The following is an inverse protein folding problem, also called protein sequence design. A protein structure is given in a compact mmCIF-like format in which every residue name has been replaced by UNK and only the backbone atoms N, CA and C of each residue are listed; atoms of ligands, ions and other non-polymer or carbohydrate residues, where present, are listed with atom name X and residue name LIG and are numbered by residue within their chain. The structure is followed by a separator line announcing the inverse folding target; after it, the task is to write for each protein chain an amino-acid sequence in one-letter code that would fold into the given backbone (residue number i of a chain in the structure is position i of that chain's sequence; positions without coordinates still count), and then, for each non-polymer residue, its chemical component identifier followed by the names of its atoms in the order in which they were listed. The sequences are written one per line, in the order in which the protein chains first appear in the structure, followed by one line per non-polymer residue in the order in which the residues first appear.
data_IF_933796712224
#
_entry.id   IF_933796712224
#
_cell.length_a   1.000
_cell.length_b   1.000
_cell.length_c   1.000
_cell.angle_alpha   90.00
_cell.angle_beta   90.00
_cell.angle_gamma   90.00
#
_symmetry.space_group_name_H-M   'P 1'
#
loop_
_entity.id
_entity.type
_entity.pdbx_description
1 polymer ?
#
# COMPACT_ATOMS: atom_id res chain seq x y z
N UNK A 1 1.30 -5.83 8.09
CA UNK A 1 -0.21 -6.08 8.15
C UNK A 1 -1.00 -6.44 9.11
N UNK A 2 -0.81 -7.04 9.82
CA UNK A 2 -1.89 -7.50 10.99
C UNK A 2 -2.36 -6.80 12.35
N UNK A 3 -1.35 -6.09 12.67
CA UNK A 3 -1.20 -4.89 13.77
C UNK A 3 -2.03 -3.84 13.39
N UNK A 4 -1.97 -3.59 12.04
CA UNK A 4 -3.38 -2.08 11.57
C UNK A 4 -4.68 -3.04 11.80
N UNK A 5 -4.95 -4.46 10.86
CA UNK A 5 -6.35 -4.86 11.18
C UNK A 5 -7.09 -4.46 13.39
N UNK A 6 -5.47 -4.94 13.80
CA UNK A 6 -5.82 -5.11 15.38
C UNK A 6 -6.24 -4.20 16.17
N UNK A 7 -5.43 -3.18 15.29
CA UNK A 7 -6.03 -1.81 15.96
C UNK A 7 -6.93 -1.16 15.20
N UNK A 8 -7.62 -1.42 14.03
CA UNK A 8 -8.71 -0.98 13.56
C UNK A 8 -9.91 -1.56 14.20
N UNK A 9 -9.42 -2.77 14.67
CA UNK A 9 -10.73 -3.53 15.44
C UNK A 9 -10.95 -2.83 16.76
N UNK A 10 -9.45 -2.95 17.31
CA UNK A 10 -9.67 -1.88 18.84
C UNK A 10 -10.88 -0.66 18.42
N UNK A 11 -10.25 0.39 17.58
CA UNK A 11 -11.06 1.66 17.31
C UNK A 11 -12.08 1.34 16.93
N UNK A 12 -12.38 0.41 16.41
CA UNK A 12 -14.06 0.08 15.97
C UNK A 12 -14.85 -0.36 17.10
N UNK A 13 -14.57 -0.88 18.32
CA UNK A 13 -15.01 -1.39 19.36
C UNK A 13 -15.36 -0.56 20.10
N UNK A 14 -14.54 0.76 20.35
CA UNK A 14 -14.30 1.67 21.04
C UNK A 14 -15.61 3.41 20.82
N UNK A 15 -16.34 2.85 21.89
CA UNK A 15 -17.57 3.91 21.49
C UNK A 15 -16.89 5.53 21.39
N UNK A 16 -15.67 5.76 21.97
CA UNK A 16 -15.48 7.45 22.06
C UNK A 16 -14.84 7.68 20.70
N UNK A 17 -14.38 6.22 19.87
CA UNK A 17 -13.51 7.03 18.66
C UNK A 17 -14.45 6.66 17.62
N UNK A 18 -14.55 7.99 17.04
CA UNK A 18 -15.85 8.43 15.63
C UNK A 18 -14.95 8.47 14.32
N UNK A 19 -13.11 8.66 14.47
CA UNK A 19 -12.77 8.64 12.98
C UNK A 19 -11.88 7.93 13.13
N UNK A 20 -11.23 6.96 12.82
CA UNK A 20 -9.98 6.67 12.60
C UNK A 20 -8.76 7.31 11.48
N UNK A 21 -7.43 8.49 12.32
CA UNK A 21 -6.42 8.93 11.37
C UNK A 21 -5.53 7.85 11.70
N UNK A 22 -4.71 7.24 10.37
CA UNK A 22 -3.77 6.44 9.97
C UNK A 22 -2.63 7.33 9.78
N UNK A 23 -1.29 7.35 10.10
CA UNK A 23 -0.37 8.37 9.85
C UNK A 23 1.16 7.67 9.72
N UNK A 24 2.18 8.72 9.01
CA UNK A 24 3.44 7.48 9.92
C UNK A 24 4.31 8.57 11.09
N UNK A 25 4.68 7.67 11.70
CA UNK A 25 5.70 8.09 12.92
C UNK A 25 7.28 8.86 12.26
N UNK A 26 7.31 8.20 11.04
CA UNK A 26 9.01 8.60 11.14
C UNK A 26 9.01 9.57 9.75
N UNK A 27 10.25 9.49 8.67
CA UNK A 27 10.15 10.48 7.23
C UNK A 27 9.11 10.60 6.77
N UNK A 28 8.19 9.91 6.46
CA UNK A 28 7.04 9.60 5.44
C UNK A 28 6.23 8.63 5.95
N UNK A 29 5.29 8.29 5.53
CA UNK A 29 3.87 7.72 5.58
C UNK A 29 3.93 6.20 5.88
N UNK A 30 4.50 5.55 4.83
CA UNK A 30 5.17 3.88 4.85
C UNK A 30 6.10 3.58 3.62
N UNK A 31 6.78 2.99 3.72
CA UNK A 31 8.01 2.66 2.74
C UNK A 31 7.55 1.88 2.24
N UNK A 32 6.35 0.57 2.26
CA UNK A 32 6.05 -0.68 2.11
C UNK A 32 6.47 -1.74 3.06
N UNK A 33 6.51 -2.58 2.32
CA UNK A 33 7.28 -4.04 3.48
C UNK A 33 8.54 -4.00 3.34
N UNK A 34 9.34 -4.26 4.80
CA UNK A 34 10.65 -4.38 4.87
C UNK A 34 11.43 -5.35 3.90
N UNK A 35 11.90 -4.92 2.87
CA UNK A 35 12.53 -5.59 1.81
C UNK A 35 13.63 -6.56 2.11
N UNK A 36 14.52 -5.91 3.63
CA UNK A 36 15.80 -6.64 4.09
C UNK A 36 15.47 -8.22 4.73
N UNK A 37 13.77 -8.00 5.15
CA UNK A 37 13.25 -9.42 5.25
C UNK A 37 13.39 -9.92 4.14
N UNK A 38 12.59 -9.27 3.16
CA UNK A 38 12.14 -10.24 1.97
C UNK A 38 12.74 -10.40 1.30
N UNK A 39 13.53 -9.59 0.74
CA UNK A 39 14.55 -9.77 -0.48
C UNK A 39 16.01 -10.53 0.28
N UNK A 40 16.70 -10.48 1.55
CA UNK A 40 17.60 -11.23 1.76
C UNK A 40 17.81 -12.49 2.16
N UNK A 41 16.31 -13.01 2.56
CA UNK A 41 16.04 -14.32 3.06
C UNK A 41 16.11 -14.55 4.30
N UNK A 42 16.40 -13.64 4.99
CA UNK A 42 16.67 -13.75 6.49
C UNK A 42 15.66 -13.86 7.40
N UNK A 43 14.46 -14.33 6.77
CA UNK A 43 13.56 -15.18 7.33
C UNK A 43 12.83 -15.77 6.66
N UNK A 44 12.51 -17.39 7.41
CA UNK A 44 11.99 -18.60 6.00
C UNK A 44 10.90 -18.09 6.33
N UNK A 45 9.69 -17.11 5.02
CA UNK A 45 8.60 -16.63 5.19
C UNK A 45 8.08 -16.94 3.44
N UNK A 46 6.78 -17.77 3.86
CA UNK A 46 6.29 -18.60 2.82
C UNK A 46 6.30 -17.85 1.35
N UNK A 47 5.87 -16.68 1.21
CA UNK A 47 6.47 -16.09 -0.01
C UNK A 47 7.65 -15.77 -0.36
N UNK A 48 8.72 -16.11 -0.03
CA UNK A 48 9.96 -16.13 -0.29
C UNK A 48 10.81 -17.92 -0.71
N UNK A 49 9.85 -18.31 -0.59
CA UNK A 49 10.19 -20.12 -0.95
C UNK A 49 10.79 -19.91 -2.25
N UNK A 50 11.80 -20.54 -1.91
CA UNK A 50 12.76 -20.72 -3.18
C UNK A 50 12.84 -22.49 -3.23
N UNK A 51 12.03 -22.99 -3.12
CA UNK A 51 11.51 -24.37 -3.13
C UNK A 51 10.73 -24.80 -4.45
N UNK A 52 11.39 -25.45 -5.37
CA UNK A 52 11.33 -26.53 -6.76
C UNK A 52 10.47 -27.48 -6.08
N UNK A 53 9.61 -27.72 -6.52
CA UNK A 53 8.65 -26.58 -7.33
C UNK A 53 7.72 -25.64 -6.15
N UNK A 54 7.70 -24.07 -6.84
CA UNK A 54 6.68 -23.33 -6.38
C UNK A 54 5.68 -23.53 -6.07
N UNK A 55 4.58 -23.65 -4.96
CA UNK A 55 3.50 -23.66 -4.67
C UNK A 55 2.91 -22.24 -5.02
N UNK A 56 2.00 -21.62 -5.92
CA UNK A 56 1.16 -20.33 -6.04
C UNK A 56 0.49 -20.16 -5.38
N UNK A 57 -0.49 -21.41 -4.37
CA UNK A 57 -1.70 -21.08 -3.59
C UNK A 57 -0.89 -21.09 -2.19
N UNK A 58 -0.04 -21.43 -1.92
CA UNK A 58 0.63 -21.18 -0.29
C UNK A 58 0.64 -19.77 -0.98
N UNK A 59 1.63 -18.94 -1.62
CA UNK A 59 2.13 -17.39 -1.70
C UNK A 59 0.83 -16.83 -1.79
N UNK A 60 -0.39 -17.11 -2.83
CA UNK A 60 -1.13 -16.81 -2.84
C UNK A 60 -2.30 -16.46 -2.05
N UNK A 61 -2.20 -17.25 -0.22
CA UNK A 61 -3.01 -17.51 0.89
C UNK A 61 -2.56 -16.25 1.56
N UNK A 62 -0.92 -16.32 1.85
CA UNK A 62 -0.50 -15.21 2.80
C UNK A 62 -0.47 -13.68 2.00
N UNK A 63 -0.47 -13.90 0.65
CA UNK A 63 -0.53 -12.19 0.03
C UNK A 63 -2.11 -11.84 0.48
N UNK A 64 -2.86 -12.82 0.20
CA UNK A 64 -4.76 -12.69 0.27
C UNK A 64 -4.78 -12.00 1.83
N UNK A 65 -4.28 -12.70 2.77
CA UNK A 65 -4.20 -12.36 4.09
C UNK A 65 -3.89 -10.88 4.52
N UNK A 66 -2.65 -10.20 3.91
CA UNK A 66 -2.13 -8.97 3.91
C UNK A 66 -2.76 -8.10 3.37
N UNK A 67 -3.87 -8.31 1.65
CA UNK A 67 -4.42 -7.45 1.59
C UNK A 67 -5.89 -7.29 2.46
N UNK A 68 -6.58 -8.24 2.76
CA UNK A 68 -7.48 -8.50 3.88
C UNK A 68 -7.10 -7.55 5.38
N UNK A 69 -5.96 -7.36 5.65
CA UNK A 69 -5.11 -6.57 7.28
C UNK A 69 -5.61 -4.98 6.36
N UNK A 70 -5.25 -5.20 4.91
CA UNK A 70 -5.29 -3.40 4.58
C UNK A 70 -6.78 -3.00 4.38
N UNK A 71 -7.23 -3.90 3.74
CA UNK A 71 -8.88 -4.02 3.43
C UNK A 71 -9.57 -3.55 4.88
N UNK A 72 -9.25 -3.62 6.34
CA UNK A 72 -10.04 -3.71 7.29
C UNK A 72 -10.74 -2.38 7.94
N UNK A 73 -9.30 -1.27 7.09
CA UNK A 73 -9.25 0.41 7.11
C UNK A 73 -10.70 0.36 5.71
N UNK A 74 -10.98 -0.07 5.03
CA UNK A 74 -11.92 0.33 4.31
C UNK A 74 -13.12 -0.18 4.71
N UNK A 75 -13.51 -1.33 5.35
CA UNK A 75 -14.85 -2.54 5.30
C UNK A 75 -15.01 -1.93 6.62
N UNK A 76 -13.97 -1.04 7.84
CA UNK A 76 -14.66 -0.93 9.51
C UNK A 76 -15.76 -0.03 9.12
N UNK A 77 -16.37 0.18 10.51
CA UNK A 77 -17.93 1.22 10.24
C UNK A 77 -17.52 2.31 10.34
N UNK A 78 -16.12 2.87 10.84
CA UNK A 78 -15.66 4.16 11.38
C UNK A 78 -15.46 4.86 10.31
N UNK A 79 -15.21 5.96 9.94
CA UNK A 79 -14.51 6.71 8.77
C UNK A 79 -13.17 6.76 9.32
N UNK A 80 -12.04 6.65 7.77
CA UNK A 80 -10.30 6.61 7.84
C UNK A 80 -10.04 7.50 6.98
N UNK A 81 -8.66 8.17 7.80
CA UNK A 81 -8.05 9.61 6.70
C UNK A 81 -6.88 8.94 7.30
N UNK A 82 -6.05 8.69 5.69
CA UNK A 82 -4.83 8.88 5.91
C UNK A 82 -4.17 10.58 5.59
N UNK A 83 -2.85 10.56 6.44
CA UNK A 83 -2.79 11.10 6.58
C UNK A 83 -0.83 11.42 5.76
N UNK A 84 -1.02 11.93 4.93
CA UNK A 84 0.37 11.27 4.35
C UNK A 84 1.52 12.39 4.03
N UNK A 85 2.61 12.43 4.88
CA UNK A 85 3.71 13.11 4.51
C UNK A 85 4.56 12.03 3.83
N UNK A 86 5.84 13.20 3.43
CA UNK A 86 6.94 12.63 2.61
C UNK A 86 6.75 11.44 1.95
N UNK A 87 6.56 10.16 2.13
CA UNK A 87 6.60 9.37 1.10
C UNK A 87 5.59 8.42 1.74
N UNK A 88 4.70 8.19 0.61
CA UNK A 88 3.87 6.46 0.74
C UNK A 88 3.78 5.72 -0.82
N UNK A 89 4.68 4.56 -0.24
CA UNK A 89 5.06 3.70 -1.70
C UNK A 89 4.90 2.48 -1.33
N UNK A 90 4.72 1.55 -2.57
CA UNK A 90 4.51 0.43 -2.24
C UNK A 90 3.29 -0.11 -1.86
N UNK A 91 3.37 -1.45 -0.23
CA UNK A 91 2.72 -2.01 0.33
C UNK A 91 1.88 -0.33 1.02
N UNK A 92 2.94 0.67 1.50
CA UNK A 92 2.70 2.41 1.99
C UNK A 92 1.30 2.71 0.96
N UNK A 93 1.56 2.44 -0.49
CA UNK A 93 0.52 3.46 -0.68
C UNK A 93 -0.85 2.39 -1.09
N UNK A 94 -0.72 1.29 -0.45
CA UNK A 94 -2.18 0.56 -0.62
C UNK A 94 -2.91 0.70 1.17
N UNK A 95 -2.01 0.71 1.88
CA UNK A 95 -2.84 0.79 2.96
C UNK A 95 -3.07 2.43 3.04
N UNK A 96 -2.44 3.50 2.52
CA UNK A 96 -3.24 4.92 2.71
C UNK A 96 -4.13 4.84 1.38
N UNK A 97 -4.89 4.27 0.55
CA UNK A 97 -5.57 4.02 -0.51
C UNK A 97 -6.83 3.14 0.00
N UNK A 98 -6.70 2.14 1.00
CA UNK A 98 -7.27 1.68 1.58
C UNK A 98 -8.36 2.62 2.93
N UNK A 99 -7.61 3.75 3.21
CA UNK A 99 -8.57 4.58 3.52
C UNK A 99 -9.41 5.34 2.95
N UNK A 100 -10.90 5.83 3.91
CA UNK A 100 -11.78 6.42 2.69
C UNK A 100 -11.71 7.90 2.16
N UNK A 101 -10.41 8.67 3.10
CA UNK A 101 -10.61 9.80 2.88
C UNK A 101 -8.25 9.73 2.88
N UNK A 102 -8.14 10.93 1.74
CA UNK A 102 -6.68 11.18 1.48
C UNK A 102 -6.21 12.30 2.23
N UNK A 103 -5.36 13.17 3.01
CA UNK A 103 -4.83 14.51 3.36
C UNK A 103 -3.63 14.68 2.94
N UNK A 104 -2.92 14.91 1.95
CA UNK A 104 -1.48 14.58 1.40
C UNK A 104 -0.68 16.09 2.28
N UNK A 105 0.67 16.01 2.29
CA UNK A 105 1.73 17.25 2.41
C UNK A 105 1.62 17.82 0.59
N UNK A 106 1.49 18.47 0.02
CA UNK A 106 1.98 18.90 -1.35
C UNK A 106 3.16 18.63 -1.83
N UNK A 107 4.36 18.08 -1.00
CA UNK A 107 5.68 17.41 -1.48
C UNK A 107 5.75 16.38 -1.49
N UNK A 108 4.53 15.69 -0.39
CA UNK A 108 4.85 14.00 -0.51
C UNK A 108 4.51 13.26 -1.77
N UNK A 109 4.93 12.13 -1.53
CA UNK A 109 5.09 11.57 -2.70
C UNK A 109 4.43 10.16 -2.31
N UNK A 110 3.70 9.98 -3.48
CA UNK A 110 2.36 8.66 -3.66
C UNK A 110 3.15 7.70 -4.58
N UNK A 111 3.35 6.57 -4.64
CA UNK A 111 3.47 5.43 -6.22
C UNK A 111 3.34 4.08 -5.69
N UNK A 112 3.64 3.51 -6.97
CA UNK A 112 3.90 2.15 -6.80
C UNK A 112 4.92 1.19 -7.70
N UNK A 113 6.16 1.79 -7.33
CA UNK A 113 7.50 1.06 -7.60
C UNK A 113 7.71 -0.06 -8.24
N UNK A 114 7.24 -1.02 -7.68
CA UNK A 114 6.96 -2.71 -7.56
C UNK A 114 6.83 -3.40 -8.89
N UNK A 115 5.39 -2.28 -9.44
CA UNK A 115 5.20 -2.54 -10.36
C UNK A 115 6.29 -2.69 -11.85
N UNK A 116 7.59 -2.09 -11.68
CA UNK A 116 8.70 -2.24 -12.80
C UNK A 116 9.17 -3.73 -12.61
N UNK A 117 8.90 -4.51 -11.07
CA UNK A 117 9.56 -5.92 -11.20
C UNK A 117 9.70 -5.79 -9.74
N UNK A 118 8.54 -7.55 -9.55
CA UNK A 118 8.56 -7.79 -8.19
C UNK A 118 7.28 -6.88 -7.71
N UNK A 119 6.41 -7.11 -7.91
CA UNK A 119 5.10 -6.61 -7.56
C UNK A 119 3.81 -6.33 -8.30
N UNK A 120 2.36 -6.54 -7.98
CA UNK A 120 1.31 -5.76 -8.29
C UNK A 120 0.51 -5.38 -6.94
N UNK A 121 -0.29 -4.58 -7.25
CA UNK A 121 -1.07 -3.71 -5.94
C UNK A 121 -2.36 -4.62 -5.65
N UNK A 122 -1.84 -5.38 -4.85
CA UNK A 122 -3.11 -6.65 -4.47
C UNK A 122 -4.48 -6.10 -3.98
N UNK A 123 -4.41 -4.57 -3.41
CA UNK A 123 -5.92 -3.91 -2.88
C UNK A 123 -6.43 -3.62 -4.03
N UNK A 124 -5.98 -3.50 -5.61
CA UNK A 124 -6.71 -3.01 -6.00
C UNK A 124 -6.85 -1.76 -6.29
N UNK A 125 -6.74 -0.67 -5.42
CA UNK A 125 -7.44 0.60 -5.33
C UNK A 125 -7.12 1.48 -6.11
N UNK A 126 -5.90 1.48 -6.57
CA UNK A 126 -5.53 2.03 -7.61
C UNK A 126 -6.25 2.50 -8.49
N UNK A 127 -6.81 1.64 -9.29
CA UNK A 127 -7.80 1.49 -10.65
C UNK A 127 -8.92 2.19 -9.71
N UNK A 128 -9.90 1.44 -8.87
CA UNK A 128 -10.60 2.21 -8.03
C UNK A 128 -10.94 3.88 -7.74
N UNK A 129 -9.63 4.10 -7.19
CA UNK A 129 -9.88 5.27 -6.90
C UNK A 129 -9.20 6.71 -8.14
N UNK A 130 -8.25 6.08 -9.32
CA UNK A 130 -7.77 7.09 -10.11
C UNK A 130 -8.85 6.83 -11.46
N UNK A 131 -9.88 5.47 -11.75
CA UNK A 131 -10.05 5.14 -12.90
C UNK A 131 -9.00 4.39 -13.56
N UNK A 132 -9.08 3.90 -14.77
CA UNK A 132 -8.57 2.76 -15.65
C UNK A 132 -7.40 3.78 -16.04
N UNK A 133 -7.81 4.82 -16.46
CA UNK A 133 -6.51 5.89 -17.64
C UNK A 133 -5.25 6.18 -16.26
N UNK A 134 -5.98 6.70 -15.34
CA UNK A 134 -4.45 7.07 -14.36
C UNK A 134 -3.77 5.84 -13.75
N UNK A 135 -4.46 4.70 -13.66
CA UNK A 135 -4.04 3.51 -13.05
C UNK A 135 -3.54 2.93 -13.79
N UNK A 136 -3.26 3.23 -14.93
CA UNK A 136 -2.62 2.52 -15.88
C UNK A 136 -1.36 3.25 -16.40
N UNK A 137 -1.36 4.32 -16.33
CA UNK A 137 -0.28 5.51 -16.27
C UNK A 137 0.50 4.96 -15.37
N UNK A 138 -0.05 5.17 -14.08
CA UNK A 138 0.75 4.75 -12.23
C UNK A 138 1.36 3.57 -12.75
N UNK A 139 0.73 2.59 -13.20
CA UNK A 139 1.29 1.20 -12.75
C UNK A 139 1.80 0.52 -14.13
N UNK A 140 2.07 1.26 -15.41
CA UNK A 140 3.11 0.74 -16.68
C UNK A 140 4.39 1.83 -16.04
N UNK A 141 4.00 3.22 -16.09
CA UNK A 141 5.61 3.69 -15.33
C UNK A 141 6.27 3.59 -13.97
N UNK A 142 5.60 2.94 -13.13
CA UNK A 142 6.05 2.77 -11.65
C UNK A 142 6.29 4.18 -10.78
N UNK A 143 5.82 5.46 -11.46
CA UNK A 143 6.22 6.40 -10.95
C UNK A 143 5.75 6.80 -9.78
N UNK A 144 6.31 8.14 -9.02
CA UNK A 144 5.64 9.13 -8.08
C UNK A 144 4.87 9.71 -8.49
N UNK A 145 3.75 10.18 -8.00
CA UNK A 145 3.08 11.64 -8.02
C UNK A 145 3.39 12.46 -6.71
N UNK A 146 3.49 14.03 -6.72
CA UNK A 146 3.09 14.70 -5.35
C UNK A 146 1.63 14.67 -4.81
N UNK A 147 1.27 15.18 -3.83
CA UNK A 147 0.24 15.36 -3.15
C UNK A 147 -0.66 16.83 -3.80
N UNK A 148 0.31 17.34 -4.65
CA UNK A 148 -0.79 18.33 -5.40
C UNK A 148 -1.27 17.74 -6.26
N UNK A 149 -0.14 17.19 -7.55
CA UNK A 149 -0.80 16.48 -8.73
C UNK A 149 -2.23 15.31 -7.73
N UNK A 150 -1.73 14.63 -6.82
CA UNK A 150 -2.94 13.51 -6.14
C UNK A 150 -3.80 14.06 -6.12
N UNK A 151 -4.36 15.36 -5.24
CA UNK A 151 -5.52 16.11 -5.40
C UNK A 151 -5.73 16.74 -6.77
N UNK A 152 -5.21 17.36 -7.59
CA UNK A 152 -5.95 17.55 -9.13
C UNK A 152 -6.48 16.30 -9.13
N UNK A 153 -5.75 15.12 -9.13
CA UNK A 153 -6.19 13.91 -10.16
C UNK A 153 -7.35 13.83 -9.06
N UNK A 154 -7.82 14.03 -8.16
CA UNK A 154 -8.92 13.12 -7.30
C UNK A 154 -8.28 12.27 -6.35
N UNK A 155 -6.88 12.08 -6.26
CA UNK A 155 -7.17 11.09 -5.59
C UNK A 155 -6.49 11.18 -4.03
N UNK A 156 -6.08 12.12 -3.44
CA UNK A 156 -6.30 13.00 -2.55
C UNK A 156 -7.24 14.27 -2.26
N UNK A 157 -8.01 13.83 -1.43
CA UNK A 157 -9.41 14.67 -1.00
C UNK A 157 -8.90 16.21 -0.75
N UNK A 158 -7.67 16.63 -0.23
CA UNK A 158 -6.59 17.66 0.00
C UNK A 158 -4.93 17.52 0.13
N UNK A 159 -4.17 18.60 -0.33
CA UNK A 159 -3.28 18.73 -0.26
C UNK A 159 -2.75 20.32 -0.08
N UNK A 160 -2.05 20.33 1.53
CA UNK A 160 -1.38 21.38 1.75
C UNK A 160 0.51 21.38 2.17
N UNK A 161 0.94 22.95 2.15
CA UNK A 161 1.98 22.70 2.90
C UNK A 161 2.46 21.54 3.63
N UNK A 162 3.57 20.84 3.92
CA UNK A 162 3.57 20.00 4.99
C UNK A 162 3.36 20.55 6.65
N UNK A 163 3.66 22.00 6.79
CA UNK A 163 3.35 22.42 8.02
C UNK A 163 1.91 22.93 8.39
N UNK A 164 1.22 22.71 7.47
CA UNK A 164 -0.64 23.07 7.68
C UNK A 164 -1.20 21.22 7.22
N UNK A 165 -0.54 20.23 7.42
CA UNK A 165 -0.81 18.81 6.83
C UNK A 165 -1.82 18.21 8.47
N UNK A 166 -1.21 18.59 9.77
CA UNK A 166 -1.52 18.25 11.09
C UNK A 166 -3.37 19.18 10.81
N UNK A 167 -3.00 20.11 10.77
CA UNK A 167 -4.43 21.44 10.57
C UNK A 167 -5.33 20.73 9.87
N UNK A 168 -4.76 20.40 8.84
CA UNK A 168 -5.99 20.08 7.74
C UNK A 168 -6.46 18.60 8.04
N UNK A 169 -6.18 18.14 8.23
CA UNK A 169 -6.01 16.46 8.57
C UNK A 169 -7.11 16.59 9.89
N UNK A 170 -7.15 17.17 10.98
CA UNK A 170 -7.60 17.39 12.03
C UNK A 170 -9.30 18.22 11.85
N UNK A 171 -8.81 19.29 10.93
CA UNK A 171 -10.60 20.04 10.26
C UNK A 171 -11.07 18.77 9.78
N UNK A 172 -10.86 18.15 8.95
CA UNK A 172 -11.26 17.36 8.18
C UNK A 172 -11.75 15.87 9.20
N UNK A 173 -10.50 15.28 10.41
CA UNK A 173 -11.37 15.05 11.22
C UNK A 173 -12.46 15.36 11.99
N UNK A 174 -12.21 16.44 12.70
CA UNK A 174 -13.28 16.72 13.00
C UNK A 174 -14.74 17.63 12.81
N UNK A 175 -14.98 17.11 11.61
CA UNK A 175 -16.41 17.09 10.70
C UNK A 175 -16.66 16.06 10.63
N UNK A 176 -16.23 14.84 10.70
CA UNK A 176 -16.77 13.49 10.31
C UNK A 176 -17.29 13.38 12.01
N UNK A 177 -16.31 13.83 13.24
CA UNK A 177 -16.33 13.32 14.72
C UNK A 177 -17.36 14.34 15.44
N UNK A 178 -17.12 15.64 14.95
CA UNK A 178 -18.43 16.76 15.41
C UNK A 178 -19.17 16.53 16.57
N UNK A 179 -19.08 16.14 17.76
CA UNK A 179 -20.29 15.94 18.64
C UNK A 179 -20.97 17.60 18.54
N UNK A 180 -21.72 18.03 19.19
CA UNK A 180 -22.61 18.94 19.23
C UNK A 180 -22.22 20.23 20.31
N UNK A 181 -20.96 20.02 20.72
CA UNK A 181 -20.55 20.83 21.56
C UNK A 181 -19.45 21.84 21.18
N UNK A 182 -19.36 21.40 20.15
CA UNK A 182 -18.02 22.14 19.04
C UNK A 182 -18.42 23.77 18.81
N UNK A 183 -17.79 24.51 18.73
CA UNK A 183 -18.46 26.27 18.66
C UNK A 183 -17.82 26.72 17.69
N UNK A 184 -17.43 25.90 16.46
CA UNK A 184 -17.19 26.14 15.62
C UNK A 184 -18.28 25.99 13.86
N UNK A 185 -19.18 26.83 14.42
CA UNK A 185 -20.50 26.95 13.28
C UNK A 185 -19.97 28.17 12.06
N UNK A 186 -19.38 27.21 11.39
CA UNK A 186 -19.60 27.30 9.49
C UNK A 186 -19.88 26.34 9.11
N UNK A 187 -20.27 26.94 7.79
CA UNK A 187 -20.86 25.44 6.59
C UNK A 187 -20.35 23.85 7.05
N UNK A 188 -18.98 24.32 7.43
CA UNK A 188 -18.32 22.33 8.11
C UNK A 188 -19.45 22.28 9.54
N UNK A 189 -20.09 23.05 10.21
CA UNK A 189 -20.84 22.45 11.26
C UNK A 189 -22.08 22.12 10.69
N UNK A 190 -22.67 22.53 9.75
CA UNK A 190 -23.65 21.90 9.18
C UNK A 190 -23.69 20.02 8.76
N UNK A 191 -22.56 20.13 8.32
CA UNK A 191 -21.90 18.30 7.80
C UNK A 191 -21.29 17.14 9.22
N UNK A 192 -21.05 18.06 10.04
CA UNK A 192 -20.31 17.84 11.20
C UNK A 192 -21.34 17.05 12.31
N UNK A 193 -22.88 17.17 11.93
CA UNK A 193 -24.08 16.77 13.02
C UNK A 193 -24.05 15.18 12.32
N UNK A 194 -23.32 14.81 11.46
CA UNK A 194 -23.82 13.29 11.01
C UNK A 194 -23.36 11.84 12.28
N UNK A 195 -24.35 11.42 12.76
CA UNK A 195 -24.90 10.59 13.77
C UNK A 195 -23.57 9.79 12.78
N UNK A 196 -22.90 8.79 13.91
CA UNK A 196 -21.63 7.62 13.07
C UNK A 196 -22.52 6.52 12.91
N UNK A 197 -23.49 6.44 13.09
CA UNK A 197 -24.33 5.32 12.14
C UNK A 197 -24.80 5.28 10.82
N UNK A 198 -24.98 6.63 10.34
CA UNK A 198 -25.01 7.38 9.20
C UNK A 198 -24.20 7.26 8.58
N UNK A 199 -22.75 7.70 9.36
CA UNK A 199 -21.85 7.67 8.74
C UNK A 199 -21.22 6.41 8.53
N UNK A 200 -21.68 5.04 8.82
CA UNK A 200 -21.08 4.20 8.69
C UNK A 200 -22.60 3.35 7.69
N UNK A 201 -23.71 3.72 7.60
CA UNK A 201 -24.67 3.38 6.15
C UNK A 201 -24.26 4.22 5.13
N UNK A 202 -23.97 5.30 4.85
CA UNK A 202 -23.04 5.87 3.59
C UNK A 202 -22.07 5.28 3.44
N UNK A 203 -20.78 5.20 4.33
CA UNK A 203 -20.16 4.07 3.88
C UNK A 203 -20.12 2.74 3.10
N UNK A 204 -20.93 2.27 3.80
CA UNK A 204 -21.03 0.65 3.50
C UNK A 204 -22.12 1.21 1.77
N UNK A 205 -22.86 2.17 1.55
CA UNK A 205 -23.81 2.43 0.46
C UNK A 205 -22.26 2.63 -0.82
N UNK A 206 -21.74 3.19 -0.49
CA UNK A 206 -20.38 3.66 -1.52
C UNK A 206 -19.63 2.72 -1.58
N UNK A 207 -19.09 1.60 -0.60
CA UNK A 207 -18.46 0.82 -0.75
C UNK A 207 -19.08 -0.37 -1.41
N UNK A 208 -20.43 -0.31 -1.14
CA UNK A 208 -21.12 -1.66 -1.87
C UNK A 208 -20.55 -1.65 -3.47
N UNK A 209 -21.14 -0.35 -4.02
CA UNK A 209 -20.85 0.16 -5.49
C UNK A 209 -19.21 -0.54 -6.19
N UNK A 210 -18.23 -0.48 -5.10
CA UNK A 210 -16.79 -0.88 -5.58
C UNK A 210 -16.97 -2.48 -5.46
N UNK A 211 -17.83 -3.05 -4.64
CA UNK A 211 -17.99 -4.63 -4.39
C UNK A 211 -18.75 -4.99 -5.98
N UNK A 212 -19.75 -4.36 -6.28
CA UNK A 212 -20.47 -4.57 -7.67
C UNK A 212 -19.70 -3.89 -8.65
N UNK A 213 -18.85 -3.74 -8.88
CA UNK A 213 -17.51 -3.09 -9.92
C UNK A 213 -16.61 -4.37 -9.79
N UNK A 214 -16.48 -5.57 -8.91
CA UNK A 214 -15.66 -6.82 -8.95
C UNK A 214 -14.45 -6.64 -7.97
N UNK A 215 -14.57 -5.55 -7.31
CA UNK A 215 -13.33 -5.29 -6.36
C UNK A 215 -12.53 -6.56 -6.10
N UNK A 216 -13.64 -7.22 -5.40
CA UNK A 216 -13.31 -8.69 -4.95
C UNK A 216 -12.17 -9.29 -5.92
N UNK A 217 -13.11 -9.86 -7.09
CA UNK A 217 -12.47 -10.31 -8.41
C UNK A 217 -10.87 -9.76 -8.30
N UNK A 218 -10.96 -8.21 -8.96
CA UNK A 218 -9.78 -7.64 -9.36
C UNK A 218 -8.51 -8.05 -8.43
N UNK A 219 -8.85 -8.15 -6.84
CA UNK A 219 -7.93 -8.25 -5.77
C UNK A 219 -7.71 -9.79 -5.48
N UNK A 220 -8.49 -10.51 -6.36
CA UNK A 220 -8.14 -12.36 -6.34
C UNK A 220 -6.92 -12.25 -7.49
N UNK A 221 -7.51 -11.62 -9.01
CA UNK A 221 -6.28 -11.47 -9.87
C UNK A 221 -5.17 -11.12 -9.42
N UNK A 222 -5.21 -9.79 -8.90
CA UNK A 222 -3.55 -9.08 -8.72
C UNK A 222 -3.05 -9.69 -7.61
N UNK A 223 -3.64 -10.44 -6.40
CA UNK A 223 -2.98 -11.10 -5.68
C UNK A 223 -2.51 -12.52 -6.58
N UNK A 224 -3.06 -12.69 -7.19
CA UNK A 224 -2.33 -14.25 -7.88
C UNK A 224 -0.72 -13.71 -8.82
N UNK A 225 -0.96 -12.39 -9.41
CA UNK A 225 -0.11 -11.71 -10.52
C UNK A 225 0.74 -11.69 -8.97
N UNK A 226 0.71 -10.63 -8.25
CA UNK A 226 1.41 -10.56 -7.53
C UNK A 226 2.67 -11.58 -6.87
N UNK A 227 2.27 -12.96 -7.19
CA UNK A 227 2.91 -14.19 -6.79
C UNK A 227 3.69 -14.42 -7.99
N UNK A 228 3.44 -14.41 -9.02
CA UNK A 228 3.81 -15.08 -10.14
C UNK A 228 4.98 -13.55 -10.60
N UNK A 229 5.09 -12.54 -10.50
CA UNK A 229 5.96 -11.22 -10.37
C UNK A 229 7.15 -11.53 -9.24
N UNK A 230 6.88 -12.23 -8.47
CA UNK A 230 8.33 -12.71 -8.19
C UNK A 230 8.82 -13.74 -8.08
N UNK A 231 8.45 -14.85 -9.30
CA UNK A 231 8.87 -16.08 -9.72
C UNK A 231 8.66 -16.38 -10.76
N UNK A 232 8.75 -15.08 -11.71
CA UNK A 232 8.87 -15.42 -12.97
C UNK A 232 10.78 -14.83 -13.09
N UNK A 233 11.19 -15.48 -14.47
CA UNK A 233 12.33 -14.79 -14.67
C UNK A 233 13.19 -13.35 -14.22
N UNK A 234 12.06 -12.32 -14.19
CA UNK A 234 12.63 -11.31 -14.08
C UNK A 234 13.12 -10.87 -12.16
N UNK A 235 11.69 -11.68 -11.70
CA UNK A 235 11.52 -11.37 -10.23
C UNK A 235 12.74 -12.01 -9.53
N UNK A 236 13.03 -13.21 -9.93
CA UNK A 236 14.07 -14.21 -10.00
C UNK A 236 15.46 -13.50 -9.62
N UNK A 237 15.87 -12.95 -11.24
CA UNK A 237 16.61 -11.98 -11.62
C UNK A 237 16.83 -10.75 -10.25
N UNK A 238 15.89 -10.34 -10.19
CA UNK A 238 15.76 -8.89 -8.96
C UNK A 238 16.32 -9.07 -7.26
N UNK A 239 15.77 -10.83 -7.35
CA UNK A 239 16.08 -11.20 -5.78
C UNK A 239 17.51 -11.46 -6.03
N UNK A 240 18.05 -12.20 -6.60
CA UNK A 240 19.29 -12.69 -6.86
C UNK A 240 20.40 -11.47 -7.10
N UNK A 241 19.98 -10.49 -7.65
CA UNK A 241 20.33 -9.20 -7.53
C UNK A 241 21.11 -8.51 -6.55
N UNK A 242 19.23 -7.99 -5.68
CA UNK A 242 19.13 -7.64 -4.38
C UNK A 242 20.61 -8.34 -3.20
N UNK A 243 20.38 -9.78 -3.79
CA UNK A 243 21.21 -10.89 -2.52
C UNK A 243 22.85 -11.10 -2.72
N UNK A 244 22.96 -10.33 -4.28
CA UNK A 244 24.64 -10.23 -4.36
C UNK A 244 25.33 -8.87 -3.94
N UNK A 245 24.53 -7.84 -5.02
CA UNK A 245 24.94 -6.35 -4.93
C UNK A 245 24.17 -5.67 -3.71
N UNK A 246 23.19 -6.31 -2.92
CA UNK A 246 22.37 -5.44 -2.06
C UNK A 246 21.71 -5.10 -2.06
N UNK A 247 20.29 -4.75 -1.38
CA UNK A 247 18.99 -4.36 -1.73
C UNK A 247 18.84 -3.01 -2.09
N UNK A 248 19.50 -1.98 -1.88
CA UNK A 248 19.78 -0.60 -2.10
C UNK A 248 20.07 -0.34 -3.35
N UNK A 249 20.76 -1.21 -3.99
CA UNK A 249 21.58 -1.18 -4.88
C UNK A 249 20.24 -1.80 -6.10
N UNK A 250 19.53 -2.98 -5.83
CA UNK A 250 18.36 -3.40 -6.49
C UNK A 250 17.63 -2.54 -6.43
N UNK A 251 17.52 -1.56 -5.76
CA UNK A 251 16.23 -0.65 -5.83
C UNK A 251 16.64 0.56 -6.14
N UNK A 252 17.70 0.80 -6.19
CA UNK A 252 18.39 2.19 -7.62
C UNK A 252 18.33 1.93 -8.87
N UNK A 253 18.23 0.19 -9.15
CA UNK A 253 18.74 -0.21 -10.85
C UNK A 253 17.32 0.42 -11.00
N UNK A 254 15.78 -0.66 -10.67
CA UNK A 254 14.71 -0.57 -10.80
C UNK A 254 14.40 0.45 -11.14
N UNK A 255 14.37 1.84 -10.02
CA UNK A 255 14.33 3.10 -10.16
C UNK A 255 14.59 4.12 -11.34
N UNK A 256 15.97 3.58 -11.68
CA UNK A 256 16.75 4.31 -12.63
C UNK A 256 16.16 4.38 -13.67
N UNK A 257 14.92 3.85 -14.27
CA UNK A 257 14.72 3.60 -15.74
C UNK A 257 15.67 2.54 -16.45
N UNK A 258 16.55 2.13 -16.37
CA UNK A 258 17.74 1.23 -17.28
C UNK A 258 16.40 -0.14 -17.52
N UNK A 259 17.08 -0.98 -18.26
CA UNK A 259 15.86 -2.45 -18.80
C UNK A 259 16.41 -3.28 -17.31
N UNK A 260 14.94 -3.86 -17.10
CA UNK A 260 15.24 -4.74 -16.19
C UNK A 260 15.52 -6.23 -17.44
N UNK A 261 16.30 -7.06 -17.17
CA UNK A 261 16.40 -8.25 -17.89
C UNK A 261 15.28 -9.03 -17.99
N UNK A 262 14.74 -9.88 -19.23
CA UNK A 262 13.61 -10.55 -19.41
C UNK A 262 13.87 -12.13 -20.10
N UNK A 263 12.86 -12.97 -19.91
CA UNK A 263 12.72 -14.24 -20.17
C UNK A 263 14.20 -14.78 -20.02
N UNK A 264 15.08 -15.32 -21.20
CA UNK A 264 16.27 -16.07 -21.24
C UNK A 264 17.65 -15.59 -20.78
N UNK A 265 17.52 -14.14 -20.80
CA UNK A 265 18.52 -13.00 -20.68
C UNK A 265 18.43 -13.06 -18.61
N UNK A 266 17.49 -12.72 -18.27
CA UNK A 266 17.43 -13.13 -16.81
C UNK A 266 17.35 -14.17 -16.41
N UNK A 267 16.92 -15.50 -16.83
CA UNK A 267 17.81 -16.62 -16.49
C UNK A 267 19.10 -16.85 -15.90
N UNK A 268 19.91 -16.63 -16.95
CA UNK A 268 20.83 -16.57 -17.16
C UNK A 268 21.86 -15.91 -15.87
N UNK A 269 21.49 -14.68 -16.26
CA UNK A 269 22.21 -13.91 -14.83
C UNK A 269 21.92 -13.74 -13.91
N UNK A 270 20.56 -14.29 -13.67
CA UNK A 270 19.93 -15.15 -12.05
C UNK A 270 21.11 -16.35 -11.78
N UNK A 271 21.34 -17.30 -12.69
CA UNK A 271 22.32 -18.16 -12.44
C UNK A 271 23.91 -17.38 -12.35
N UNK A 272 24.44 -16.76 -13.05
CA UNK A 272 25.78 -16.31 -12.14
C UNK A 272 25.83 -15.57 -11.23
N UNK A 273 24.59 -14.64 -10.77
CA UNK A 273 24.17 -13.95 -9.29
C UNK A 273 24.59 -15.07 -8.24
N UNK A 274 23.63 -16.24 -8.21
CA UNK A 274 23.62 -17.36 -7.53
C UNK A 274 24.88 -17.95 -7.65
N UNK A 275 25.35 -18.57 -8.45
CA UNK A 275 26.66 -18.49 -8.65
C UNK A 275 28.12 -18.20 -7.65
N UNK A 276 27.75 -16.62 -7.16
CA UNK A 276 28.61 -15.43 -6.36
C UNK A 276 28.21 -15.98 -5.25
N UNK A 277 27.30 -15.84 -4.76
CA UNK A 277 26.20 -16.22 -3.06
C UNK A 277 27.12 -17.53 -2.75
N UNK A 278 27.27 -17.23 -1.27
CA UNK A 278 27.82 -18.21 -0.75
C UNK A 278 26.74 -19.31 -0.47
N UNK A 279 26.63 -20.79 -0.61
CA UNK A 279 26.02 -21.82 -0.33
C UNK A 279 25.15 -21.59 0.73
N UNK A 280 23.64 -22.13 0.15
CA UNK A 280 22.79 -21.35 1.71
C UNK A 280 22.87 -21.94 2.68
N UNK A 281 23.13 -21.11 3.64
CA UNK A 281 22.92 -21.54 5.20
C UNK A 281 23.54 -22.46 5.56
N UNK A 282 24.86 -22.20 6.26
CA UNK A 282 24.71 -23.07 7.71
C UNK A 282 24.19 -22.04 8.76
N UNK A 283 23.86 -22.82 9.39
CA UNK A 283 22.78 -22.08 11.00
C UNK A 283 24.46 -21.31 11.06
N UNK A 284 23.76 -20.18 11.86
CA UNK A 284 24.95 -19.00 12.11
C UNK A 284 24.00 -18.34 13.17
N UNK A 285 23.67 -19.96 14.47
CA UNK A 285 23.55 -19.75 15.80
C UNK A 285 24.86 -19.72 16.37
N UNK A 286 25.79 -18.41 16.55
CA UNK A 286 26.34 -18.38 17.61
C UNK A 286 26.05 -16.78 18.14
#
# INVERSE_FOLDING_TARGET
PGDIRAAVAWAEAEPSVHVIVVEGAGKGFCGGYDLSIFGQGRVDHPCQQEKDPWDPMVDYAVMRRFTEDFMSLWRCAKPTIAKVHGHSVDGGSDIALCCDLLVMAEDARIGYMPTRVWGCPTTAMWTYRLGPTRAKQMMFTGDTIDGRTAADWGLANEAVPAAELDAATMRLAGRLAASLDNPLHDLAGRIAGVPSSHLAMHKMVVNQVLLTMGLTQTQNLATLFDGITRHNPEGLWFRRFAQAEGFKAAVQWRDSGRPIPEGDEARRLAAELAARLPPNGGDTSR
#
